data_IF_638235420915
#
_entry.id   IF_638235420915
#
_cell.length_a   1.000
_cell.length_b   1.000
_cell.length_c   1.000
_cell.angle_alpha   90.00
_cell.angle_beta   90.00
_cell.angle_gamma   90.00
#
_symmetry.space_group_name_H-M   'P 1'
#
loop_
_entity.id
_entity.type
_entity.pdbx_description
1 polymer ?
#
# COMPACT_ATOMS: atom_id res chain seq x y z
N UNK A 1 16.17 10.49 7.32
CA UNK A 1 16.63 11.46 7.29
C UNK A 1 16.09 12.22 5.99
N UNK A 2 16.27 13.81 5.34
CA UNK A 2 16.01 14.43 4.03
C UNK A 2 16.77 14.20 3.65
N UNK A 3 16.72 14.18 2.29
CA UNK A 3 17.96 14.13 0.73
C UNK A 3 17.29 14.15 -0.30
N UNK A 4 17.69 15.16 -0.90
CA UNK A 4 17.33 16.21 -2.03
C UNK A 4 15.68 16.52 -1.63
N UNK A 5 15.31 17.14 -0.43
CA UNK A 5 13.84 17.14 -0.11
C UNK A 5 13.10 16.05 -0.01
N UNK A 6 13.60 15.05 0.21
CA UNK A 6 12.63 13.53 0.06
C UNK A 6 13.03 12.76 1.23
N UNK A 7 12.21 12.26 2.47
CA UNK A 7 12.18 11.68 3.31
C UNK A 7 13.27 10.49 3.17
N UNK A 8 14.13 10.08 3.86
CA UNK A 8 14.88 8.63 3.74
C UNK A 8 14.82 7.81 5.02
N UNK A 9 14.52 6.72 4.92
CA UNK A 9 14.70 5.37 5.52
C UNK A 9 15.66 4.68 5.62
N UNK A 10 15.92 4.43 6.72
CA UNK A 10 16.98 3.29 6.79
C UNK A 10 16.67 1.62 7.31
N UNK A 11 16.53 0.91 6.70
CA UNK A 11 15.69 -0.48 6.57
C UNK A 11 16.95 -1.71 7.09
N UNK A 12 17.35 -1.10 8.31
CA UNK A 12 18.17 -2.86 8.78
C UNK A 12 18.19 -3.83 8.62
N UNK A 13 18.67 -5.03 7.72
CA UNK A 13 18.85 -5.89 7.48
C UNK A 13 20.85 -6.78 7.78
N UNK A 14 20.94 -7.93 7.07
CA UNK A 14 22.18 -8.35 6.72
C UNK A 14 22.80 -7.24 5.92
N UNK A 15 22.40 -6.00 4.99
CA UNK A 15 22.88 -4.77 4.63
C UNK A 15 21.79 -3.29 5.37
N UNK A 16 22.59 -2.27 5.69
CA UNK A 16 21.64 -1.48 5.18
C UNK A 16 21.51 -0.75 4.05
N UNK A 17 19.77 -0.17 4.25
CA UNK A 17 19.11 -0.48 2.52
C UNK A 17 18.32 0.97 2.84
N UNK A 18 19.04 1.88 2.41
CA UNK A 18 17.95 3.26 2.14
C UNK A 18 17.20 3.10 0.99
N UNK A 19 16.04 3.62 1.40
CA UNK A 19 15.27 4.13 0.52
C UNK A 19 14.20 5.10 0.68
N UNK A 20 13.73 6.01 0.01
CA UNK A 20 12.66 6.97 0.12
C UNK A 20 11.50 6.66 0.91
N UNK A 21 10.83 7.80 1.95
CA UNK A 21 9.96 6.71 3.30
C UNK A 21 8.42 6.74 2.43
N UNK A 22 8.50 7.47 0.94
CA UNK A 22 6.85 6.68 0.37
C UNK A 22 7.71 6.55 -1.51
N UNK A 23 8.27 5.45 -1.30
CA UNK A 23 8.77 5.52 -2.41
C UNK A 23 7.67 4.81 -3.64
N UNK A 24 6.34 4.38 -3.48
CA UNK A 24 5.01 4.26 -4.26
C UNK A 24 4.68 6.14 -5.12
N UNK A 25 4.87 6.81 -4.07
CA UNK A 25 3.97 7.98 -3.96
C UNK A 25 5.16 9.13 -4.23
N UNK A 26 6.48 8.87 -4.08
CA UNK A 26 7.38 9.90 -3.86
C UNK A 26 8.89 9.46 -4.81
N UNK A 27 8.84 10.26 -5.47
CA UNK A 27 9.80 9.87 -6.37
C UNK A 27 11.18 10.83 -6.67
N UNK A 28 12.30 10.62 -7.23
CA UNK A 28 13.78 11.23 -7.68
C UNK A 28 13.71 12.30 -8.93
N UNK A 29 14.05 13.26 -8.54
CA UNK A 29 13.85 13.77 -9.99
C UNK A 29 15.10 13.45 -10.69
N UNK A 30 16.58 13.69 -9.60
CA UNK A 30 17.99 13.15 -10.01
C UNK A 30 18.51 12.41 -8.87
N UNK A 31 18.41 10.85 -9.11
CA UNK A 31 19.38 10.44 -8.27
C UNK A 31 20.85 9.94 -7.71
N UNK A 32 21.35 11.16 -9.31
CA UNK A 32 22.60 11.00 -8.66
C UNK A 32 22.91 12.54 -8.26
N UNK A 33 22.30 13.16 -7.45
CA UNK A 33 22.27 14.18 -6.96
C UNK A 33 21.57 13.79 -5.08
N UNK A 34 20.99 12.76 -5.06
CA UNK A 34 20.62 12.11 -4.16
C UNK A 34 21.56 10.76 -3.35
N UNK A 35 22.28 10.25 -4.45
CA UNK A 35 23.70 9.67 -4.19
C UNK A 35 24.73 10.46 -4.14
N UNK A 36 24.67 11.82 -4.50
CA UNK A 36 26.26 12.42 -3.85
C UNK A 36 25.69 13.50 -2.19
N UNK A 37 24.66 13.44 -1.59
CA UNK A 37 24.26 14.20 -1.09
C UNK A 37 24.58 12.56 0.41
N UNK A 38 23.74 11.31 -0.38
CA UNK A 38 23.66 10.02 0.61
C UNK A 38 25.28 9.79 1.01
N UNK A 39 26.39 9.99 0.30
CA UNK A 39 27.58 9.99 0.40
C UNK A 39 27.91 10.86 1.42
N UNK A 40 28.06 12.16 1.22
CA UNK A 40 28.28 12.97 2.24
C UNK A 40 27.67 12.99 3.40
N UNK A 41 26.33 12.62 3.62
CA UNK A 41 25.71 12.42 5.18
C UNK A 41 26.52 11.77 6.32
N UNK A 42 27.34 11.13 6.05
CA UNK A 42 28.54 10.24 6.78
C UNK A 42 27.36 9.30 7.81
N UNK A 43 26.11 8.63 6.63
CA UNK A 43 25.36 7.73 7.60
C UNK A 43 26.47 6.36 6.95
N UNK A 44 26.13 5.69 7.71
CA UNK A 44 26.87 3.54 7.17
C UNK A 44 25.55 2.91 6.37
N UNK A 45 25.70 3.47 5.03
CA UNK A 45 24.51 2.87 4.22
C UNK A 45 25.33 1.98 3.08
N UNK A 46 24.62 0.96 3.21
CA UNK A 46 25.13 -0.10 2.21
C UNK A 46 24.40 -0.25 1.07
N UNK A 47 23.19 0.02 0.58
CA UNK A 47 23.04 -0.04 -0.36
C UNK A 47 21.64 1.14 -0.49
N UNK A 48 21.32 1.76 -1.90
CA UNK A 48 20.32 2.93 -1.77
C UNK A 48 19.25 2.48 -2.95
N UNK A 49 18.32 2.55 -2.69
CA UNK A 49 17.32 1.60 -3.64
C UNK A 49 15.84 2.73 -3.94
N UNK A 50 15.31 3.11 -4.80
CA UNK A 50 14.71 3.92 -5.80
C UNK A 50 13.83 3.14 -7.21
N UNK A 51 12.47 3.41 -6.89
CA UNK A 51 11.86 3.11 -8.29
C UNK A 51 11.70 4.58 -9.21
N UNK A 52 11.18 4.13 -10.47
CA UNK A 52 11.22 5.00 -11.26
C UNK A 52 9.91 5.45 -11.78
N UNK A 53 8.75 6.96 -11.80
CA UNK A 53 7.32 7.15 -11.55
C UNK A 53 6.90 6.69 -12.50
N UNK A 54 5.40 6.28 -12.65
CA UNK A 54 4.71 6.28 -13.68
C UNK A 54 4.30 7.65 -14.65
N UNK A 55 4.08 7.20 -16.25
CA UNK A 55 4.62 5.93 -16.85
C UNK A 55 5.78 5.57 -17.56
N UNK A 56 7.05 5.89 -17.04
CA UNK A 56 8.30 5.44 -17.15
C UNK A 56 8.47 4.09 -17.15
N UNK A 57 8.30 3.04 -17.61
CA UNK A 57 8.57 1.86 -17.15
C UNK A 57 10.03 0.80 -18.05
N UNK A 58 10.27 1.57 -19.07
CA UNK A 58 11.87 1.23 -19.67
C UNK A 58 12.92 1.70 -18.37
N UNK A 59 13.91 0.75 -18.50
CA UNK A 59 15.00 1.46 -17.66
C UNK A 59 16.01 2.38 -18.12
N UNK A 60 15.83 3.43 -17.22
CA UNK A 60 16.18 4.74 -17.75
C UNK A 60 18.07 4.85 -16.96
N UNK A 61 18.66 4.40 -16.31
CA UNK A 61 19.47 4.25 -15.52
C UNK A 61 20.40 2.86 -15.65
N UNK A 62 21.96 2.57 -15.56
CA UNK A 62 22.75 1.97 -15.48
C UNK A 62 22.89 1.08 -14.58
N UNK A 63 21.99 1.56 -13.60
CA UNK A 63 22.30 0.37 -11.98
C UNK A 63 21.51 -0.84 -11.97
N UNK A 64 22.55 -1.36 -11.46
CA UNK A 64 21.61 -3.01 -10.85
C UNK A 64 19.99 -2.72 -10.72
N UNK A 65 19.30 -3.49 -11.24
CA UNK A 65 17.66 -3.23 -10.99
C UNK A 65 16.98 -4.86 -10.95
N UNK A 66 15.74 -4.41 -9.90
CA UNK A 66 15.04 -5.69 -10.59
C UNK A 66 13.43 -5.33 -10.97
N UNK A 67 12.90 -6.15 -11.35
CA UNK A 67 11.49 -6.15 -11.92
C UNK A 67 10.87 -5.80 -10.46
N UNK A 68 10.38 -4.61 -9.95
CA UNK A 68 9.02 -4.55 -9.37
C UNK A 68 7.59 -4.07 -9.54
N UNK A 69 7.06 -4.88 -9.17
CA UNK A 69 5.47 -5.12 -9.73
C UNK A 69 4.37 -3.86 -8.79
N UNK A 70 3.54 -3.16 -9.75
CA UNK A 70 2.77 -2.26 -9.53
C UNK A 70 1.37 -2.85 -9.41
N UNK A 71 -0.03 -2.47 -9.06
CA UNK A 71 -1.41 -2.94 -9.07
C UNK A 71 -1.35 -1.18 -9.58
N UNK A 72 -1.69 -0.78 -10.66
CA UNK A 72 -1.72 0.36 -11.80
C UNK A 72 -3.33 0.75 -11.70
N UNK A 73 -3.95 1.42 -11.89
CA UNK A 73 -5.01 1.81 -12.83
C UNK A 73 -4.92 2.98 -13.27
N UNK A 74 -4.75 3.40 -14.90
CA UNK A 74 -5.30 4.08 -15.34
C UNK A 74 -6.76 5.07 -15.63
N UNK A 75 -6.64 6.17 -14.86
CA UNK A 75 -7.68 6.95 -14.55
C UNK A 75 -8.14 7.91 -15.90
N UNK A 76 -8.76 7.65 -16.31
CA UNK A 76 -9.56 8.85 -17.50
C UNK A 76 -10.61 9.81 -16.71
N UNK A 77 -11.69 9.24 -16.74
CA UNK A 77 -12.92 9.17 -16.01
C UNK A 77 -14.12 8.78 -15.07
N UNK A 78 -14.20 9.31 -14.33
CA UNK A 78 -15.02 8.21 -13.59
C UNK A 78 -16.18 7.08 -14.52
N UNK A 79 -16.91 7.84 -15.09
CA UNK A 79 -17.96 7.00 -16.36
C UNK A 79 -17.54 5.89 -17.15
N UNK A 80 -15.75 6.30 -17.28
CA UNK A 80 -15.14 4.83 -18.12
C UNK A 80 -15.04 4.18 -17.45
N UNK A 81 -14.13 4.41 -16.49
CA UNK A 81 -13.88 3.26 -15.33
C UNK A 81 -15.20 2.55 -15.09
N UNK A 82 -16.07 3.22 -14.35
CA UNK A 82 -17.27 2.68 -13.89
C UNK A 82 -18.14 1.45 -14.93
N UNK A 83 -18.32 2.03 -16.08
CA UNK A 83 -18.89 1.54 -17.43
C UNK A 83 -18.00 0.35 -17.97
N UNK A 84 -16.81 0.72 -18.29
CA UNK A 84 -15.61 -0.12 -18.92
C UNK A 84 -14.47 -0.91 -19.00
N UNK A 85 -14.22 -0.79 -17.39
CA UNK A 85 -12.90 -1.15 -17.05
C UNK A 85 -13.19 -1.92 -15.72
N UNK A 86 -13.81 -1.66 -14.71
CA UNK A 86 -14.51 -1.90 -13.53
C UNK A 86 -15.55 -3.64 -14.20
N UNK A 87 -14.86 -4.20 -13.36
CA UNK A 87 -15.67 -6.00 -13.88
C UNK A 87 -16.88 -5.94 -12.26
N UNK A 88 -17.84 -6.46 -13.35
CA UNK A 88 -19.64 -6.76 -12.47
C UNK A 88 -19.73 -7.09 -11.02
N UNK A 89 -18.57 -8.05 -10.68
CA UNK A 89 -19.00 -8.00 -9.53
C UNK A 89 -18.48 -7.04 -8.47
N UNK A 90 -17.21 -6.78 -8.83
CA UNK A 90 -16.43 -5.37 -8.01
C UNK A 90 -17.51 -4.20 -8.21
N UNK A 91 -18.30 -3.69 -9.04
CA UNK A 91 -19.55 -3.21 -9.10
C UNK A 91 -20.95 -3.18 -8.91
N UNK A 92 -21.09 -4.46 -8.73
CA UNK A 92 -22.46 -4.76 -8.09
C UNK A 92 -22.07 -4.49 -6.43
N UNK A 93 -20.68 -4.88 -5.80
CA UNK A 93 -20.44 -4.85 -4.33
C UNK A 93 -20.52 -2.88 -4.28
N UNK A 94 -20.21 -2.37 -5.00
CA UNK A 94 -20.01 -0.85 -5.04
C UNK A 94 -21.61 -0.64 -4.77
N UNK A 95 -22.33 -1.01 -5.50
CA UNK A 95 -23.81 -0.35 -5.69
C UNK A 95 -24.31 -1.02 -4.38
N UNK A 96 -23.81 -2.16 -3.77
CA UNK A 96 -24.84 -3.17 -2.79
C UNK A 96 -24.02 -1.92 -1.31
N UNK A 97 -22.99 -2.00 -1.20
CA UNK A 97 -22.57 -0.90 -0.34
C UNK A 97 -24.11 0.72 -0.04
N UNK A 98 -24.00 1.40 -1.04
CA UNK A 98 -24.59 2.13 -0.93
C UNK A 98 -26.37 1.64 -0.62
N UNK A 99 -26.88 0.74 -0.97
CA UNK A 99 -28.20 0.13 -0.46
C UNK A 99 -27.97 -0.38 0.29
N UNK A 100 -27.27 -0.70 1.28
CA UNK A 100 -26.46 -1.18 2.81
C UNK A 100 -26.12 -0.22 3.53
N UNK A 101 -26.93 0.97 3.32
CA UNK A 101 -26.46 2.51 4.03
C UNK A 101 -25.47 2.35 4.15
N UNK A 102 -24.32 2.47 3.35
CA UNK A 102 -22.57 2.60 3.29
C UNK A 102 -22.75 3.90 2.81
N UNK A 103 -22.42 5.45 3.54
CA UNK A 103 -22.17 6.56 3.63
C UNK A 103 -20.42 7.10 2.84
N UNK A 104 -20.02 7.37 1.50
CA UNK A 104 -18.97 8.01 1.18
C UNK A 104 -18.65 8.87 0.94
N UNK A 105 -17.68 9.59 1.95
CA UNK A 105 -17.70 11.08 2.26
C UNK A 105 -15.79 11.54 1.85
N UNK A 106 -15.33 12.02 1.07
CA UNK A 106 -14.15 13.13 1.34
C UNK A 106 -14.23 13.64 2.63
N UNK A 107 -13.28 13.69 2.97
CA UNK A 107 -13.40 14.16 4.74
C UNK A 107 -11.52 14.81 4.51
N UNK A 108 -11.88 15.64 5.98
CA UNK A 108 -10.32 16.37 5.87
C UNK A 108 -10.02 16.06 6.86
N UNK A 109 -9.09 15.70 7.80
CA UNK A 109 -8.10 15.30 8.65
C UNK A 109 -8.22 15.81 10.09
N UNK A 110 -8.75 14.82 10.76
CA UNK A 110 -8.84 16.19 12.60
C UNK A 110 -9.38 14.88 13.25
N UNK A 111 -9.20 15.35 14.37
CA UNK A 111 -9.01 14.46 15.92
C UNK A 111 -10.59 13.24 15.37
N UNK A 112 -11.69 13.69 14.63
CA UNK A 112 -12.84 12.64 14.86
C UNK A 112 -12.51 11.72 13.96
N UNK A 113 -11.83 11.98 12.88
CA UNK A 113 -11.60 11.13 11.86
C UNK A 113 -10.12 10.40 12.30
N UNK A 114 -9.60 11.10 12.98
CA UNK A 114 -7.92 10.02 13.61
C UNK A 114 -8.89 8.73 14.95
N UNK A 115 -9.67 9.31 15.60
CA UNK A 115 -10.38 8.46 16.44
C UNK A 115 -11.33 7.08 15.67
N UNK A 116 -11.98 8.11 14.28
CA UNK A 116 -12.44 6.03 14.03
C UNK A 116 -11.28 5.09 12.97
N UNK A 117 -10.49 6.31 12.65
CA UNK A 117 -9.12 5.42 12.40
C UNK A 117 -8.59 4.53 13.28
N UNK A 118 -8.42 5.11 14.56
CA UNK A 118 -7.78 4.33 15.75
C UNK A 118 -8.60 3.30 15.69
N UNK A 119 -10.32 3.29 15.86
CA UNK A 119 -11.52 1.72 16.32
C UNK A 119 -11.04 0.92 14.91
N UNK A 120 -11.01 1.45 13.60
CA UNK A 120 -10.75 0.44 12.54
C UNK A 120 -9.68 -0.53 12.86
N UNK A 121 -8.45 -0.05 13.56
CA UNK A 121 -7.07 -0.57 13.62
C UNK A 121 -7.83 -1.16 14.71
N UNK A 122 -7.92 -1.07 15.93
CA UNK A 122 -8.05 -1.54 16.91
C UNK A 122 -9.39 -2.96 17.17
N UNK A 123 -9.75 -3.14 15.92
CA UNK A 123 -11.66 -4.03 15.80
C UNK A 123 -10.84 -5.61 16.10
N UNK A 124 -9.75 -5.40 15.37
CA UNK A 124 -9.15 -6.99 15.53
C UNK A 124 -7.76 -6.92 14.99
N UNK A 125 -7.15 -8.06 15.74
CA UNK A 125 -5.61 -8.26 15.92
C UNK A 125 -5.22 -9.09 14.91
N UNK A 126 -6.18 -9.69 13.88
CA UNK A 126 -5.48 -10.24 13.04
C UNK A 126 -6.32 -9.87 11.54
N UNK A 127 -5.86 -9.88 10.20
CA UNK A 127 -6.30 -9.52 8.77
C UNK A 127 -5.49 -10.20 7.89
N UNK A 128 -5.98 -10.50 7.02
CA UNK A 128 -5.66 -11.38 5.69
C UNK A 128 -4.59 -12.28 6.20
N UNK A 129 -5.34 -13.27 7.75
CA UNK A 129 -4.35 -14.52 8.03
C UNK A 129 -3.07 -14.07 8.98
N UNK A 130 -2.95 -12.75 8.65
CA UNK A 130 -1.55 -11.70 9.72
C UNK A 130 -2.20 -11.41 10.67
N UNK A 131 -0.76 -11.02 11.77
CA UNK A 131 -1.06 -10.02 12.75
C UNK A 131 -1.19 -8.48 12.36
N UNK A 132 -2.18 -7.83 11.82
CA UNK A 132 -2.21 -6.41 11.73
C UNK A 132 -1.43 -5.60 12.57
N UNK A 133 0.08 -4.87 12.16
CA UNK A 133 0.56 -4.36 12.48
C UNK A 133 0.45 -2.47 13.11
N UNK A 134 -1.46 -2.46 12.97
CA UNK A 134 -2.20 -1.14 13.77
C UNK A 134 -2.65 -1.39 14.44
N UNK A 135 -2.59 -2.60 15.15
CA UNK A 135 -3.78 -3.34 16.41
C UNK A 135 -2.77 -3.05 17.39
N UNK A 136 -3.51 -2.33 18.51
CA UNK A 136 -3.07 -2.27 19.92
C UNK A 136 -2.01 -0.80 19.54
N UNK A 137 -1.76 -0.18 18.92
CA UNK A 137 -1.31 1.37 18.76
C UNK A 137 -2.78 2.17 19.48
N UNK A 138 -1.55 3.08 20.13
CA UNK A 138 -2.20 4.25 20.82
C UNK A 138 -3.22 5.43 19.94
N UNK A 139 -3.93 5.92 20.45
CA UNK A 139 -4.60 6.80 19.60
C UNK A 139 -3.72 8.18 19.05
N UNK A 140 -2.26 8.64 19.70
CA UNK A 140 -1.89 9.41 19.15
C UNK A 140 -0.99 9.19 18.22
N UNK A 141 -0.38 7.60 18.64
CA UNK A 141 0.40 7.41 17.32
C UNK A 141 -0.38 7.01 16.01
N UNK A 142 -1.91 7.02 16.09
CA UNK A 142 -2.39 6.72 15.29
C UNK A 142 -2.63 7.95 14.80
N UNK A 143 -2.39 8.71 15.25
CA UNK A 143 -3.02 10.38 14.47
C UNK A 143 -1.73 10.60 13.94
N UNK A 144 -0.16 10.21 14.47
CA UNK A 144 0.95 10.74 13.90
C UNK A 144 1.10 9.90 12.91
N UNK A 145 0.83 8.83 12.65
CA UNK A 145 0.83 8.15 11.00
C UNK A 145 -0.22 8.49 10.30
N UNK A 146 -1.22 9.52 10.38
CA UNK A 146 -2.20 9.52 9.73
C UNK A 146 -2.06 11.10 9.23
N UNK A 147 -1.22 11.55 10.00
CA UNK A 147 -0.79 13.06 9.81
C UNK A 147 0.33 12.96 8.74
N UNK A 148 0.80 12.34 8.41
CA UNK A 148 1.64 12.15 7.11
C UNK A 148 1.20 12.73 6.20
N UNK A 149 2.00 13.07 5.37
CA UNK A 149 1.56 13.94 3.75
C UNK A 149 0.56 14.42 3.77
N UNK A 150 -0.40 15.91 4.70
CA UNK A 150 -1.43 15.88 5.10
C UNK A 150 -1.83 16.92 3.11
N UNK A 151 -0.54 17.81 3.20
CA UNK A 151 -0.93 18.71 2.03
C UNK A 151 -1.08 18.07 0.46
N UNK A 152 -0.84 16.88 0.50
CA UNK A 152 -1.04 15.86 -1.06
C UNK A 152 -1.89 14.89 -0.67
N UNK A 153 -2.12 14.49 0.37
CA UNK A 153 -3.35 13.36 1.21
C UNK A 153 -4.70 13.91 0.45
N UNK A 154 -5.60 13.08 0.39
CA UNK A 154 -7.03 12.62 0.23
C UNK A 154 -7.38 11.63 1.10
N UNK A 155 -8.25 11.87 1.83
CA UNK A 155 -9.16 11.28 3.17
C UNK A 155 -10.61 11.09 2.59
N UNK A 156 -10.59 9.72 2.19
CA UNK A 156 -12.14 9.17 1.80
C UNK A 156 -12.94 8.47 2.89
N UNK A 157 -13.95 8.64 3.82
CA UNK A 157 -14.69 7.72 5.11
C UNK A 157 -15.85 7.09 4.19
N UNK A 158 -15.99 5.87 4.69
CA UNK A 158 -17.10 4.93 4.37
C UNK A 158 -17.97 5.35 6.16
N UNK A 159 -19.03 5.70 5.45
CA UNK A 159 -19.93 5.60 6.77
C UNK A 159 -21.02 4.77 7.32
N UNK A 160 -21.44 4.44 8.39
CA UNK A 160 -23.08 3.63 8.62
C UNK A 160 -23.19 4.21 10.18
N UNK A 161 -24.59 4.90 9.72
CA UNK A 161 -25.28 5.49 10.95
C UNK A 161 -24.13 6.68 11.68
N UNK A 162 -23.76 7.92 10.37
CA UNK A 162 -22.83 8.56 10.93
C UNK A 162 -21.18 7.90 11.42
N UNK A 163 -21.45 6.33 12.00
CA UNK A 163 -19.95 5.80 12.11
C UNK A 163 -18.90 5.56 11.60
N UNK A 164 -17.52 5.63 11.12
CA UNK A 164 -16.28 5.83 10.38
C UNK A 164 -16.15 4.00 10.54
N UNK A 165 -16.94 3.47 9.13
CA UNK A 165 -16.37 1.95 9.47
C UNK A 165 -15.35 1.57 8.10
N UNK A 166 -14.76 2.33 7.71
CA UNK A 166 -13.86 2.13 6.71
C UNK A 166 -13.23 3.52 6.42
N UNK A 167 -11.65 3.38 5.35
CA UNK A 167 -11.15 4.53 5.14
C UNK A 167 -10.34 4.21 4.24
N UNK A 168 -9.82 5.37 3.10
CA UNK A 168 -8.94 4.72 2.42
C UNK A 168 -8.23 6.60 2.43
N UNK A 169 -6.58 6.80 2.64
CA UNK A 169 -6.18 7.49 2.42
C UNK A 169 -5.05 7.83 1.23
N UNK A 170 -5.55 8.21 0.31
CA UNK A 170 -4.76 8.82 -1.05
C UNK A 170 -3.54 9.30 -0.90
N UNK A 171 -2.45 9.41 -1.27
CA UNK A 171 -1.28 10.37 -1.63
C UNK A 171 -0.89 10.63 -2.80
N UNK A 172 -1.06 12.05 -3.31
CA UNK A 172 -0.97 12.54 -4.70
C UNK A 172 0.83 13.02 -4.74
N UNK A 173 1.27 12.41 -5.87
CA UNK A 173 2.82 13.14 -5.87
C UNK A 173 2.66 14.39 -6.82
N UNK A 174 4.01 14.74 -6.27
CA UNK A 174 4.18 16.31 -6.66
C UNK A 174 3.85 16.85 -8.07
N UNK A 175 3.54 16.24 -8.97
CA UNK A 175 3.05 16.63 -10.54
C UNK A 175 1.65 16.37 -10.52
N UNK A 176 1.06 15.80 -9.63
CA UNK A 176 -0.47 15.71 -9.48
C UNK A 176 -0.89 15.11 -10.28
N UNK A 177 0.20 13.64 -10.68
CA UNK A 177 -0.59 12.61 -11.95
C UNK A 177 -0.37 11.36 -11.67
N UNK A 178 -0.01 11.42 -10.18
CA UNK A 178 -0.54 9.84 -9.65
C UNK A 178 -0.69 9.82 -8.06
N UNK A 179 -1.79 9.44 -7.74
CA UNK A 179 -2.00 8.97 -6.89
C UNK A 179 -1.94 7.30 -5.93
N UNK A 180 -1.31 7.25 -4.62
CA UNK A 180 -0.91 5.98 -4.22
C UNK A 180 -2.02 5.82 -3.05
N UNK A 181 -2.51 4.29 -3.00
CA UNK A 181 -3.26 4.46 -1.85
C UNK A 181 -2.41 3.76 -0.58
N UNK A 182 -2.45 4.86 0.30
CA UNK A 182 -1.12 4.74 1.26
C UNK A 182 -1.91 3.78 2.26
N UNK A 183 -3.48 3.75 2.57
CA UNK A 183 -4.17 2.89 3.29
C UNK A 183 -5.39 2.93 2.64
N UNK A 184 -5.87 1.88 2.85
CA UNK A 184 -7.31 1.21 2.44
C UNK A 184 -7.61 0.27 3.48
N UNK A 185 -8.29 0.56 4.36
CA UNK A 185 -8.67 -0.38 5.65
C UNK A 185 -9.96 -0.06 5.58
N UNK A 186 -11.24 -1.55 6.49
CA UNK A 186 -12.58 -1.20 6.70
C UNK A 186 -12.47 -2.14 7.57
N UNK A 187 -14.10 -1.69 8.17
CA UNK A 187 -14.36 -2.98 9.82
C UNK A 187 -14.74 -4.19 9.37
N UNK A 188 -14.13 -5.34 9.56
CA UNK A 188 -14.44 -6.98 9.32
C UNK A 188 -16.01 -7.30 9.56
N UNK A 189 -16.47 -6.87 10.89
CA UNK A 189 -18.12 -6.70 11.10
C UNK A 189 -18.77 -6.10 10.19
N UNK A 190 -18.36 -4.77 9.47
CA UNK A 190 -19.41 -4.07 7.98
C UNK A 190 -18.73 -5.08 6.93
N UNK A 191 -18.50 -5.99 6.46
CA UNK A 191 -17.95 -7.05 5.34
C UNK A 191 -18.79 -6.72 4.92
N UNK A 192 -20.39 -7.81 4.91
CA UNK A 192 -21.13 -7.82 4.21
C UNK A 192 -22.03 -6.44 3.72
N UNK A 193 -21.48 -5.49 4.02
CA UNK A 193 -21.84 -4.31 3.75
C UNK A 193 -21.21 -3.56 2.39
N UNK A 194 -19.62 -4.71 2.26
CA UNK A 194 -18.79 -4.35 0.88
C UNK A 194 -17.95 -2.61 1.22
N UNK A 195 -18.33 -1.82 2.27
CA UNK A 195 -17.49 -0.78 2.06
C UNK A 195 -15.87 -0.19 1.45
N UNK A 196 -14.92 -1.14 1.16
CA UNK A 196 -13.83 -1.24 0.84
C UNK A 196 -14.17 -0.93 -1.00
N UNK A 197 -15.43 -1.83 -1.38
CA UNK A 197 -15.54 -1.35 -3.01
C UNK A 197 -16.17 0.10 -3.66
N UNK A 198 -16.68 0.55 -2.30
CA UNK A 198 -17.28 1.94 -2.53
C UNK A 198 -16.48 3.07 -2.29
N UNK A 199 -15.25 2.72 -1.67
CA UNK A 199 -14.21 3.75 -0.93
C UNK A 199 -13.64 3.60 -2.53
N UNK A 200 -13.17 2.56 -2.72
CA UNK A 200 -11.96 2.19 -4.33
C UNK A 200 -12.71 3.24 -5.41
N UNK A 201 -14.47 2.92 -5.05
CA UNK A 201 -15.34 4.02 -6.39
C UNK A 201 -15.32 5.23 -6.01
N UNK A 202 -14.93 5.57 -4.97
CA UNK A 202 -14.99 7.21 -5.22
C UNK A 202 -13.25 7.58 -5.01
N UNK A 203 -12.06 6.50 -4.66
CA UNK A 203 -11.26 7.23 -4.72
C UNK A 203 -11.06 7.46 -6.41
N UNK A 204 -11.43 6.45 -7.15
CA UNK A 204 -11.36 6.79 -8.33
C UNK A 204 -11.81 7.71 -9.07
N UNK A 205 -13.22 8.31 -8.85
CA UNK A 205 -14.39 9.77 -8.62
C UNK A 205 -13.00 10.45 -8.62
N UNK A 206 -12.71 10.80 -7.38
CA UNK A 206 -11.36 11.88 -6.84
C UNK A 206 -10.25 12.20 -7.53
N UNK A 207 -10.07 10.76 -7.99
CA UNK A 207 -8.50 11.04 -8.94
C UNK A 207 -9.53 11.71 -10.36
N UNK A 208 -10.29 10.98 -10.92
CA UNK A 208 -10.86 11.64 -11.91
C UNK A 208 -11.30 12.83 -12.02
N UNK A 209 -12.01 13.49 -10.99
CA UNK A 209 -12.05 14.79 -10.70
C UNK A 209 -11.00 16.03 -11.00
N UNK A 210 -9.63 15.55 -10.12
CA UNK A 210 -8.48 16.67 -10.50
C UNK A 210 -7.65 15.87 -11.53
N UNK A 211 -7.91 14.82 -12.58
CA UNK A 211 -7.14 14.73 -13.11
C UNK A 211 -6.25 14.29 -12.94
N UNK A 212 -5.87 13.17 -11.84
CA UNK A 212 -4.99 12.58 -11.82
C UNK A 212 -5.11 10.94 -12.66
N UNK A 213 -4.03 11.30 -13.79
CA UNK A 213 -3.93 9.73 -14.73
C UNK A 213 -3.71 8.24 -14.19
N UNK A 214 -3.09 8.51 -13.09
CA UNK A 214 -2.41 7.13 -12.10
C UNK A 214 -3.29 6.98 -10.64
N UNK A 215 -4.25 5.52 -10.58
CA UNK A 215 -4.24 5.22 -9.11
C UNK A 215 -3.06 4.21 -9.19
N UNK A 216 -2.82 4.11 -7.82
CA UNK A 216 -1.46 3.12 -7.54
C UNK A 216 -1.93 2.60 -6.03
N UNK A 217 -2.50 0.77 -6.25
CA UNK A 217 -2.33 0.39 -5.15
C UNK A 217 -1.41 -0.30 -4.89
N UNK A 218 -0.56 0.07 -4.40
CA UNK A 218 1.09 -0.42 -4.11
C UNK A 218 1.15 -1.99 -4.90
N UNK A 219 2.08 -2.81 -4.57
CA UNK A 219 2.36 -4.26 -5.45
C UNK A 219 1.18 -4.75 -5.66
N UNK A 220 1.11 -5.25 -6.98
CA UNK A 220 -0.55 -6.49 -7.64
C UNK A 220 0.29 -7.75 -7.22
N UNK A 221 0.98 -7.65 -6.64
CA UNK A 221 1.39 -9.55 -6.16
C UNK A 221 2.33 -9.15 -4.55
N UNK A 222 2.36 -10.01 -3.88
CA UNK A 222 3.36 -10.37 -3.40
C UNK A 222 3.79 -11.38 -3.07
N UNK A 223 5.63 -11.91 -2.59
CA UNK A 223 6.47 -12.72 -2.95
C UNK A 223 5.85 -13.52 -4.40
N UNK A 224 6.14 -15.02 -4.24
CA UNK A 224 5.77 -15.63 -5.47
C UNK A 224 4.65 -16.04 -5.56
N UNK A 225 3.83 -15.57 -4.62
CA UNK A 225 2.33 -15.57 -5.23
C UNK A 225 1.68 -15.12 -6.34
N UNK A 226 1.31 -15.77 -7.78
CA UNK A 226 1.24 -15.06 -8.80
C UNK A 226 -0.93 -14.95 -8.76
N UNK A 227 -1.25 -15.77 -7.62
CA UNK A 227 -2.82 -15.21 -7.53
C UNK A 227 -3.19 -15.23 -6.03
N UNK A 228 -3.80 -14.57 -5.41
CA UNK A 228 -4.65 -14.24 -4.17
C UNK A 228 -5.66 -13.63 -4.17
N UNK A 229 -6.47 -13.79 -2.91
CA UNK A 229 -7.56 -12.87 -2.78
C UNK A 229 -7.76 -11.29 -3.27
N UNK A 230 -5.97 -10.74 -2.48
CA UNK A 230 -6.24 -9.77 -2.80
C UNK A 230 -5.66 -8.65 -4.44
N UNK A 231 -4.93 -9.69 -5.09
CA UNK A 231 -4.41 -9.62 -6.72
C UNK A 231 -6.04 -9.65 -7.22
N UNK A 232 -6.96 -10.88 -7.16
CA UNK A 232 -8.39 -10.91 -7.23
C UNK A 232 -9.60 -9.83 -7.09
N UNK A 233 -8.97 -8.80 -5.98
CA UNK A 233 -9.76 -7.83 -6.01
C UNK A 233 -9.45 -6.65 -6.52
N UNK A 234 -8.09 -6.49 -6.78
CA UNK A 234 -7.12 -5.72 -7.54
C UNK A 234 -7.73 -5.65 -9.30
N UNK A 235 -7.39 -6.68 -9.65
CA UNK A 235 -8.05 -6.79 -10.90
C UNK A 235 -9.57 -6.92 -11.26
N UNK A 236 -10.56 -6.95 -10.31
CA UNK A 236 -11.88 -6.71 -10.61
C UNK A 236 -12.18 -5.41 -9.93
N UNK A 237 -11.60 -4.67 -9.88
CA UNK A 237 -11.61 -2.60 -9.61
C UNK A 237 -10.22 -2.37 -10.74
N UNK A 238 -9.98 -3.34 -11.82
CA UNK A 238 -9.73 -2.99 -12.84
C UNK A 238 -8.21 -2.09 -12.77
N UNK A 239 -7.33 -2.66 -11.92
CA UNK A 239 -5.69 -2.77 -11.68
C UNK A 239 -5.17 -3.71 -12.64
N UNK A 240 -4.64 -2.58 -13.08
CA UNK A 240 -3.52 -3.95 -13.92
C UNK A 240 -2.15 -3.80 -13.40
N UNK A 241 -1.16 -5.20 -13.39
CA UNK A 241 -0.02 -5.41 -13.18
C UNK A 241 1.07 -4.48 -14.08
N UNK A 242 1.88 -3.47 -13.29
CA UNK A 242 2.38 -2.93 -14.89
C UNK A 242 3.82 -3.45 -13.73
N UNK A 243 5.04 -3.32 -14.72
CA UNK A 243 6.33 -3.61 -13.73
C UNK A 243 7.40 -2.50 -14.04
N UNK A 244 7.99 -2.22 -12.81
CA UNK A 244 8.70 -1.23 -13.21
C UNK A 244 10.03 -1.23 -12.78
N UNK A 245 11.58 -0.76 -12.78
CA UNK A 245 12.55 -0.86 -12.58
C UNK A 245 12.58 -0.70 -11.41
N UNK A 246 13.14 -1.14 -10.37
CA UNK A 246 13.71 -0.58 -9.03
C UNK A 246 14.53 -1.03 -8.97
N UNK A 247 15.62 0.08 -8.65
CA UNK A 247 17.26 0.24 -8.80
C UNK A 247 18.09 -0.06 -7.62
N UNK A 248 18.94 -0.46 -7.33
CA UNK A 248 19.57 -1.04 -6.24
C UNK A 248 21.07 -0.23 -6.28
N UNK A 249 21.74 0.48 -5.66
CA UNK A 249 23.21 1.47 -6.06
C UNK A 249 23.71 0.75 -4.73
N UNK A 250 24.78 0.30 -5.35
CA UNK A 250 25.35 -0.05 -3.68
C UNK A 250 26.47 1.35 -3.56
N UNK A 251 26.40 1.86 -1.94
CA UNK A 251 27.45 3.14 -1.75
C UNK A 251 28.65 2.27 -0.89
N UNK A 252 29.10 0.81 -0.33
CA UNK A 252 29.92 0.61 -0.06
C UNK A 252 30.50 -1.10 -0.75
N UNK A 253 31.63 -1.41 -0.39
CA UNK A 253 31.75 -2.62 -0.65
C UNK A 253 31.38 -3.95 -0.24
N UNK A 254 30.52 -4.06 0.82
CA UNK A 254 29.87 -4.64 1.57
C UNK A 254 28.52 -4.49 0.69
N UNK A 255 27.69 -3.58 0.32
CA UNK A 255 27.08 -3.34 -0.41
C UNK A 255 26.74 -3.99 -1.57
N UNK A 256 28.14 -3.53 -2.24
CA UNK A 256 28.39 -4.27 -3.72
C UNK A 256 27.93 -6.30 -3.53
N UNK A 257 28.89 -6.84 -2.26
CA UNK A 257 28.77 -7.90 -1.84
C UNK A 257 27.25 -8.25 -1.27
N UNK A 258 26.60 -7.43 -0.59
CA UNK A 258 25.34 -7.74 -0.57
C UNK A 258 24.43 -8.20 -1.46
N UNK A 259 24.57 -7.14 -2.55
CA UNK A 259 23.36 -7.07 -4.02
C UNK A 259 23.92 -8.49 -4.48
N UNK A 260 25.27 -8.71 -4.92
CA UNK A 260 25.90 -10.21 -5.80
C UNK A 260 25.34 -11.21 -4.91
N UNK A 261 24.92 -11.36 -3.35
CA UNK A 261 24.52 -12.51 -2.96
C UNK A 261 22.93 -12.64 -2.91
N UNK A 262 22.25 -11.33 -3.64
CA UNK A 262 20.73 -11.27 -2.84
C UNK A 262 20.78 -10.91 -1.87
N UNK A 263 21.42 -10.42 -0.37
CA UNK A 263 21.33 -10.70 1.01
C UNK A 263 20.09 -9.18 1.44
N UNK A 264 19.96 -8.19 0.17
CA UNK A 264 19.25 -6.94 0.32
C UNK A 264 17.41 -7.48 0.16
N UNK A 265 17.30 -8.53 0.05
CA UNK A 265 15.77 -9.28 -0.17
C UNK A 265 15.66 -9.80 1.55
N UNK A 266 14.72 -10.38 1.85
CA UNK A 266 13.94 -10.72 2.98
C UNK A 266 14.55 -12.10 3.32
N UNK A 267 15.16 -12.91 4.62
CA UNK A 267 15.04 -14.61 4.27
C UNK A 267 13.84 -15.29 4.27
N UNK A 268 12.58 -14.43 4.09
CA UNK A 268 11.64 -15.57 3.83
C UNK A 268 10.94 -15.78 2.44
N UNK A 269 11.55 -14.35 1.37
CA UNK A 269 11.64 -14.64 0.08
C UNK A 269 12.38 -15.41 -0.54
N UNK A 270 13.86 -15.87 -0.17
CA UNK A 270 14.48 -17.08 -0.44
C UNK A 270 14.18 -18.06 -0.12
N UNK A 271 12.87 -18.56 0.58
CA UNK A 271 12.88 -19.87 0.87
C UNK A 271 12.03 -20.27 -0.57
N UNK A 272 11.91 -22.02 -0.59
CA UNK A 272 11.25 -22.38 -1.75
C UNK A 272 9.72 -22.32 -1.31
N UNK A 273 8.57 -21.73 -2.29
CA UNK A 273 7.30 -21.49 -2.31
C UNK A 273 6.28 -22.93 -1.44
N UNK A 274 6.47 -24.12 -1.79
CA UNK A 274 6.36 -25.35 -0.71
C UNK A 274 6.54 -24.89 1.10
N UNK A 275 8.21 -24.51 1.16
CA UNK A 275 7.93 -24.56 2.02
C UNK A 275 7.51 -22.60 3.21
N UNK A 276 7.37 -22.14 2.20
CA UNK A 276 6.94 -20.84 2.66
C UNK A 276 5.10 -20.89 2.67
N UNK A 277 4.88 -22.14 2.30
CA UNK A 277 3.33 -22.36 2.03
C UNK A 277 2.87 -23.08 3.41
N UNK A 278 3.92 -23.57 3.76
CA UNK A 278 3.61 -24.50 4.97
C UNK A 278 4.01 -23.68 6.05
N UNK A 279 4.87 -22.79 6.03
CA UNK A 279 5.22 -21.91 7.37
C UNK A 279 3.53 -20.51 6.93
N UNK A 280 3.16 -20.49 6.06
CA UNK A 280 2.09 -19.42 6.01
C UNK A 280 0.86 -20.05 6.64
N UNK A 281 0.65 -21.42 6.11
CA UNK A 281 -0.26 -22.24 6.75
C UNK A 281 -0.35 -22.76 8.26
N UNK A 282 0.94 -22.88 9.14
CA UNK A 282 1.24 -22.87 10.67
C UNK A 282 0.92 -21.44 11.58
N UNK A 283 1.66 -20.34 10.91
CA UNK A 283 1.45 -19.13 11.34
C UNK A 283 -0.13 -18.95 10.98
N UNK A 284 -1.11 -19.04 10.09
CA UNK A 284 -2.44 -18.88 10.18
C UNK A 284 -3.19 -19.83 11.40
N UNK A 285 -2.85 -21.00 11.81
CA UNK A 285 -3.39 -21.55 12.36
C UNK A 285 -3.09 -21.60 13.34
N UNK A 286 -1.93 -20.75 14.24
CA UNK A 286 -1.64 -20.40 14.91
C UNK A 286 -1.99 -19.48 15.69
N UNK A 287 -2.84 -18.20 14.89
CA UNK A 287 -3.15 -17.25 14.65
C UNK A 287 -4.82 -17.30 15.37
N UNK A 288 -5.18 -18.16 14.76
CA UNK A 288 -6.13 -18.70 14.61
C UNK A 288 -7.10 -19.26 15.54
N UNK A 289 -6.04 -19.92 15.93
CA UNK A 289 -6.37 -20.58 17.67
C UNK A 289 -5.78 -19.36 18.93
N UNK A 290 -4.93 -18.38 18.54
CA UNK A 290 -4.65 -17.77 19.70
C UNK A 290 -5.33 -16.24 20.00
N UNK A 291 -6.22 -16.34 18.56
CA UNK A 291 -7.05 -14.82 18.66
C UNK A 291 -9.12 -15.42 18.29
N UNK A 292 -9.23 -16.15 18.82
CA UNK A 292 -10.57 -16.93 18.18
C UNK A 292 -11.36 -15.70 18.93
N UNK A 293 -12.29 -15.00 18.56
CA UNK A 293 -13.53 -14.57 19.11
C UNK A 293 -14.76 -15.20 20.32
N UNK A 294 -14.69 -14.99 21.35
CA UNK A 294 -15.28 -15.26 22.25
C UNK A 294 -16.94 -15.34 22.08
N UNK A 295 -17.37 -16.06 21.11
CA UNK A 295 -18.83 -16.17 20.19
C UNK A 295 -19.00 -16.11 18.78
N UNK A 296 -19.13 -17.03 18.12
CA UNK A 296 -20.08 -17.22 17.32
C UNK A 296 -20.14 -16.60 15.68
N UNK A 297 -18.92 -15.48 15.57
CA UNK A 297 -19.00 -14.84 13.96
C UNK A 297 -18.00 -16.15 13.58
N UNK A 298 -18.50 -16.82 12.45
CA UNK A 298 -18.25 -17.70 11.62
C UNK A 298 -16.86 -16.67 10.13
N UNK A 299 -15.84 -16.85 10.50
CA UNK A 299 -14.77 -16.31 9.75
C UNK A 299 -14.44 -16.75 8.81
N UNK A 300 -15.02 -18.01 8.07
CA UNK A 300 -14.85 -18.52 6.61
C UNK A 300 -14.33 -17.34 5.58
N UNK A 301 -13.09 -17.42 5.05
CA UNK A 301 -12.66 -16.82 3.99
C UNK A 301 -13.39 -17.57 2.58
N UNK A 302 -13.96 -16.47 1.79
CA UNK A 302 -14.58 -16.32 0.73
C UNK A 302 -13.52 -15.52 -0.18
#
# INVERSE_FOLDING_TARGET
MNICGRDVKIQRRLCRIAHLDADDYKFLDDPEAALGELRRSGMRIDLFTFTQKLPETTPKYTYPMEWDNMAVLKVSTFEHWWTKQIKFKARNKAKQAEKKGVVIREVSFDDTLARGIWEIYNEWPVRQERRFPHYGKSLETVREMSATYLDSSIFIGAYVDDKLVGFIKLTVDDTGTQAGMMHIVSMIRHRDKAPTNALVAQAVRSCADRHISYLVYSKFAYGKKTRSSMSEFKERNAFERVDIPRYYVPLTRWGSLALSMNLHHRLADRLPEPLAAKLRELRSAWYQRRFQPESGVNWSVQ
#
